data_IF_321314394983
#
_entry.id   IF_321314394983
#
_cell.length_a   1.000
_cell.length_b   1.000
_cell.length_c   1.000
_cell.angle_alpha   90.00
_cell.angle_beta   90.00
_cell.angle_gamma   90.00
#
_symmetry.space_group_name_H-M   'P 1'
#
loop_
_entity.id
_entity.type
_entity.pdbx_description
1 polymer ?
#
# COMPACT_ATOMS: atom_id res chain seq x y z
N UNK A 1 -0.73 -11.34 1.79
CA UNK A 1 0.83 -11.86 1.55
C UNK A 1 0.77 -11.25 -0.30
N UNK A 2 1.65 -11.45 -0.53
CA UNK A 2 1.80 -11.15 -2.57
C UNK A 2 3.04 -12.22 -2.76
N UNK A 3 3.41 -12.75 -3.72
CA UNK A 3 4.24 -13.69 -3.95
C UNK A 3 4.23 -13.32 -5.83
N UNK A 4 5.78 -13.07 -6.62
CA UNK A 4 5.61 -12.51 -7.48
C UNK A 4 7.22 -13.36 -8.28
N UNK A 5 7.40 -14.33 -8.93
CA UNK A 5 7.80 -14.93 -9.92
C UNK A 5 7.99 -14.58 -10.60
N UNK A 6 9.14 -14.55 -11.85
CA UNK A 6 9.82 -14.48 -12.95
C UNK A 6 10.62 -14.77 -13.84
N UNK A 7 10.42 -14.90 -15.09
CA UNK A 7 11.61 -15.19 -15.62
C UNK A 7 11.00 -14.71 -17.26
N UNK A 8 11.79 -13.37 -17.30
CA UNK A 8 11.65 -12.57 -18.20
C UNK A 8 12.72 -12.26 -19.53
N UNK A 9 12.24 -12.58 -20.77
CA UNK A 9 13.29 -12.26 -21.77
C UNK A 9 13.54 -10.97 -22.36
N UNK A 10 12.48 -10.29 -21.89
CA UNK A 10 12.28 -8.87 -22.08
C UNK A 10 12.38 -8.23 -21.17
N UNK A 11 13.24 -6.78 -20.85
CA UNK A 11 12.40 -5.97 -19.74
C UNK A 11 11.03 -5.50 -19.93
N UNK A 12 10.81 -5.72 -18.22
CA UNK A 12 9.22 -5.61 -18.60
C UNK A 12 9.02 -4.63 -17.12
N UNK A 13 8.77 -3.46 -17.27
CA UNK A 13 7.92 -1.96 -16.46
C UNK A 13 6.72 -2.51 -15.58
N UNK A 14 6.73 -3.14 -14.49
CA UNK A 14 5.44 -2.83 -13.39
C UNK A 14 5.20 -1.84 -12.92
N UNK A 15 3.70 -1.45 -13.48
CA UNK A 15 3.70 -0.20 -12.49
C UNK A 15 2.10 -0.85 -11.37
N UNK A 16 2.50 0.33 -10.17
CA UNK A 16 1.80 -0.22 -9.15
C UNK A 16 1.03 1.04 -8.29
N UNK A 17 0.30 1.27 -8.68
CA UNK A 17 -0.75 2.37 -7.71
C UNK A 17 -0.38 2.16 -6.56
N UNK A 18 -0.35 3.31 -5.50
CA UNK A 18 0.07 3.30 -4.15
C UNK A 18 -1.32 2.84 -3.45
N UNK A 19 -1.42 1.85 -2.51
CA UNK A 19 -2.01 1.54 -1.61
C UNK A 19 -1.60 2.16 -0.77
N UNK A 20 -2.70 2.43 0.41
CA UNK A 20 -2.13 3.07 1.72
C UNK A 20 -1.83 2.37 2.28
N UNK A 21 -0.66 1.35 2.59
CA UNK A 21 0.03 0.48 3.29
C UNK A 21 1.66 0.72 3.72
N UNK A 22 1.65 0.21 4.06
CA UNK A 22 3.14 -0.54 4.81
C UNK A 22 3.64 -1.61 4.13
N UNK A 23 4.64 -2.14 3.34
CA UNK A 23 4.96 -3.23 2.93
C UNK A 23 6.60 -3.66 3.55
N UNK A 24 6.41 -4.88 4.27
CA UNK A 24 7.92 -5.48 4.27
C UNK A 24 8.11 -6.57 2.80
N UNK A 25 9.26 -6.45 2.59
CA UNK A 25 9.52 -7.00 1.41
C UNK A 25 10.86 -7.84 0.91
N UNK A 26 11.01 -9.16 0.44
CA UNK A 26 12.07 -9.91 0.23
C UNK A 26 11.89 -9.90 -0.96
N UNK A 27 13.23 -9.31 -1.67
CA UNK A 27 13.53 -9.36 -3.14
C UNK A 27 14.82 -10.35 -3.92
N UNK A 28 15.00 -11.06 -4.61
CA UNK A 28 15.97 -11.54 -5.44
C UNK A 28 16.12 -11.05 -6.83
N UNK A 29 17.16 -10.66 -7.43
CA UNK A 29 17.01 -10.12 -9.01
C UNK A 29 18.45 -11.31 -9.14
N UNK A 30 17.80 -11.93 -10.07
CA UNK A 30 19.51 -13.03 -11.12
C UNK A 30 20.28 -11.91 -11.57
N UNK A 31 21.43 -11.41 -10.66
CA UNK A 31 22.70 -10.96 -11.99
C UNK A 31 22.59 -9.51 -10.63
N UNK A 32 22.02 -9.59 -9.99
CA UNK A 32 22.34 -8.02 -8.81
C UNK A 32 23.14 -8.35 -7.87
N UNK A 33 23.81 -7.36 -7.34
CA UNK A 33 24.88 -7.66 -6.06
C UNK A 33 24.84 -6.70 -5.32
N UNK A 34 23.96 -7.43 -4.15
CA UNK A 34 23.24 -8.05 -3.69
C UNK A 34 22.47 -8.35 -4.38
N UNK A 35 22.06 -10.23 -4.73
CA UNK A 35 21.18 -10.59 -5.50
C UNK A 35 19.95 -10.51 -4.68
N UNK A 36 20.17 -10.90 -3.04
CA UNK A 36 19.16 -10.80 -2.22
C UNK A 36 19.13 -9.40 -1.58
N UNK A 37 17.86 -8.95 -0.85
CA UNK A 37 17.64 -7.42 -0.33
C UNK A 37 16.53 -7.94 0.24
N UNK A 38 16.07 -6.28 1.56
CA UNK A 38 15.06 -6.39 1.77
C UNK A 38 14.84 -5.46 2.43
N UNK A 39 13.75 -4.95 2.61
CA UNK A 39 13.29 -3.68 3.23
C UNK A 39 11.85 -3.60 3.67
N UNK A 40 11.66 -2.34 4.13
CA UNK A 40 10.06 -1.55 4.70
C UNK A 40 10.33 -0.90 3.28
N UNK A 41 9.00 -0.88 2.83
CA UNK A 41 8.58 -0.18 2.27
C UNK A 41 7.70 1.00 2.76
N UNK A 42 7.30 1.85 3.18
CA UNK A 42 6.65 2.98 3.76
C UNK A 42 5.43 3.57 2.59
N UNK A 43 4.68 4.07 3.09
CA UNK A 43 3.29 4.63 2.00
C UNK A 43 4.00 5.13 0.86
N UNK A 44 3.92 4.87 0.17
CA UNK A 44 3.86 5.57 -1.44
C UNK A 44 2.97 6.23 -1.75
N UNK A 45 3.85 7.85 -1.54
CA UNK A 45 2.75 9.18 -2.61
C UNK A 45 2.44 8.75 -4.29
N UNK A 46 3.65 8.41 -4.70
CA UNK A 46 3.29 8.35 -6.05
C UNK A 46 3.20 7.12 -6.88
N UNK A 47 2.87 6.53 -7.94
CA UNK A 47 2.72 5.25 -8.84
C UNK A 47 4.40 4.93 -8.67
N UNK A 48 4.45 3.95 -8.28
CA UNK A 48 5.94 3.18 -8.47
C UNK A 48 5.64 2.15 -9.49
N UNK A 49 7.08 2.38 -9.99
CA UNK A 49 7.37 1.58 -11.24
C UNK A 49 8.83 0.86 -11.07
N UNK A 50 8.33 -0.45 -11.42
CA UNK A 50 9.82 -1.12 -11.19
C UNK A 50 9.90 -1.96 -12.40
N UNK A 51 11.67 -2.12 -12.87
CA UNK A 51 11.67 -2.52 -13.85
C UNK A 51 11.73 -3.98 -13.52
N UNK A 52 11.55 -5.00 -14.31
CA UNK A 52 11.94 -6.42 -13.95
C UNK A 52 12.37 -7.13 -15.29
N UNK A 53 13.59 -7.89 -14.95
CA UNK A 53 14.36 -8.07 -16.06
C UNK A 53 14.77 -9.57 -15.49
N UNK A 54 15.37 -10.34 -16.51
CA UNK A 54 15.66 -11.48 -16.47
C UNK A 54 14.59 -12.60 -15.44
N UNK A 55 15.76 -13.07 -14.51
CA UNK A 55 14.89 -14.43 -13.37
C UNK A 55 14.99 -13.49 -12.48
N UNK A 56 13.72 -13.22 -11.55
CA UNK A 56 13.69 -13.36 -10.18
C UNK A 56 12.54 -13.16 -9.25
N UNK A 57 12.72 -13.45 -8.04
CA UNK A 57 11.26 -13.51 -6.99
C UNK A 57 11.28 -12.44 -5.85
N UNK A 58 9.87 -12.23 -5.97
CA UNK A 58 9.72 -11.41 -4.70
C UNK A 58 8.40 -12.07 -3.66
N UNK A 59 8.65 -11.81 -2.34
CA UNK A 59 7.68 -12.33 -1.27
C UNK A 59 7.21 -10.74 -0.98
N UNK A 60 5.71 -10.62 -0.59
CA UNK A 60 6.11 -9.19 0.35
C UNK A 60 4.56 -9.55 1.40
N UNK A 61 4.79 -9.10 2.71
CA UNK A 61 3.82 -8.61 3.60
C UNK A 61 3.08 -7.36 3.27
N UNK A 62 1.76 -6.87 3.10
CA UNK A 62 1.11 -5.69 2.92
C UNK A 62 0.38 -5.90 4.30
N UNK A 63 1.00 -4.66 5.04
CA UNK A 63 -0.21 -4.26 6.44
C UNK A 63 -1.26 -3.69 6.22
N UNK A 64 -2.34 -4.08 7.00
CA UNK A 64 -3.58 -3.19 6.96
C UNK A 64 -3.39 -1.70 7.37
N UNK A 65 -3.57 -0.75 6.61
CA UNK A 65 -3.33 0.53 6.68
C UNK A 65 -3.80 0.90 8.76
N UNK A 66 -2.76 1.25 9.15
CA UNK A 66 -2.68 1.02 10.60
C UNK A 66 -1.94 0.28 11.07
N UNK A 67 -1.71 -0.84 10.76
CA UNK A 67 -1.43 -2.12 11.59
C UNK A 67 -0.04 -2.18 11.60
N UNK A 68 1.37 -1.65 11.01
CA UNK A 68 2.38 -1.98 10.97
C UNK A 68 2.77 -1.73 12.24
N UNK A 69 2.33 -0.69 13.27
CA UNK A 69 3.11 -0.09 14.42
C UNK A 69 3.29 -1.45 15.66
N UNK A 70 2.10 -2.15 15.70
CA UNK A 70 2.29 -2.82 17.09
C UNK A 70 3.68 -4.01 16.22
N UNK A 71 4.35 -3.65 15.28
CA UNK A 71 5.82 -4.48 14.76
C UNK A 71 6.89 -3.65 15.22
N UNK A 72 6.85 -2.65 15.01
CA UNK A 72 7.44 -1.30 15.05
C UNK A 72 7.31 0.06 16.10
N UNK A 73 7.17 -0.35 17.55
CA UNK A 73 6.79 0.41 18.66
C UNK A 73 7.93 1.47 18.50
N UNK A 74 7.13 2.57 18.99
CA UNK A 74 8.02 4.03 18.80
C UNK A 74 7.89 4.70 17.91
N UNK A 75 8.31 4.34 16.36
CA UNK A 75 8.19 5.29 15.49
C UNK A 75 6.68 5.11 15.05
N UNK A 76 6.57 6.42 14.40
CA UNK A 76 5.72 7.38 13.56
C UNK A 76 5.88 6.72 11.96
N UNK A 77 4.83 6.54 12.07
CA UNK A 77 4.51 6.11 10.58
C UNK A 77 4.85 7.37 9.40
N UNK A 78 4.83 8.56 9.80
CA UNK A 78 4.83 9.92 8.72
C UNK A 78 6.70 9.45 8.39
N UNK A 79 7.77 8.86 9.25
CA UNK A 79 8.96 8.77 9.32
C UNK A 79 9.09 7.79 8.03
N UNK A 80 8.26 6.79 7.60
CA UNK A 80 7.97 5.86 6.74
C UNK A 80 7.54 6.37 5.09
N UNK A 81 6.81 7.15 5.11
CA UNK A 81 5.92 7.85 4.15
C UNK A 81 7.20 7.79 2.94
N UNK A 82 6.71 7.48 2.06
CA UNK A 82 7.81 8.18 0.60
C UNK A 82 9.08 6.86 0.81
N UNK A 83 9.50 6.38 1.62
CA UNK A 83 10.65 5.82 2.42
C UNK A 83 10.79 4.56 1.88
N UNK A 84 11.96 4.04 1.32
CA UNK A 84 12.29 2.48 1.21
C UNK A 84 13.39 2.49 2.18
N UNK A 85 13.46 1.76 3.63
CA UNK A 85 14.56 1.68 4.60
C UNK A 85 14.99 0.02 4.40
N UNK A 86 15.77 -0.20 4.32
CA UNK A 86 16.78 -1.36 4.53
C UNK A 86 15.62 -2.02 6.03
N UNK A 87 15.34 -3.58 5.90
CA UNK A 87 14.60 -3.92 6.91
C UNK A 87 15.36 -3.97 7.97
N UNK A 88 16.89 -4.10 8.00
CA UNK A 88 17.55 -4.00 9.61
C UNK A 88 17.30 -3.02 10.12
N UNK A 89 17.05 -2.12 9.47
CA UNK A 89 17.41 -0.61 10.16
C UNK A 89 16.06 -0.42 11.16
N UNK A 90 15.04 -1.24 10.36
CA UNK A 90 13.41 -1.22 11.04
C UNK A 90 13.74 -2.19 12.43
N UNK A 91 14.30 -3.20 11.99
CA UNK A 91 14.14 -4.08 12.66
C UNK A 91 15.45 -5.26 13.18
N UNK A 92 16.53 -4.90 13.64
CA UNK A 92 17.67 -5.03 14.15
C UNK A 92 18.15 -6.24 14.45
N UNK A 93 16.99 -7.41 14.18
CA UNK A 93 17.21 -8.75 14.52
C UNK A 93 17.23 -9.38 13.03
N UNK A 94 17.25 -8.87 12.35
CA UNK A 94 17.62 -9.50 10.60
C UNK A 94 19.21 -9.08 10.65
N UNK A 95 18.79 -10.55 10.03
CA UNK A 95 20.15 -11.08 9.50
C UNK A 95 20.12 -11.67 8.14
N UNK A 96 21.54 -11.55 7.80
CA UNK A 96 21.76 -12.47 6.28
C UNK A 96 20.66 -13.60 5.70
N UNK A 97 20.36 -14.28 7.07
CA UNK A 97 19.54 -15.82 6.38
C UNK A 97 17.97 -15.54 6.41
N UNK A 98 17.59 -13.88 6.71
CA UNK A 98 16.38 -13.77 6.84
C UNK A 98 15.99 -13.81 5.64
N UNK A 99 16.33 -13.65 4.28
CA UNK A 99 16.39 -13.62 3.07
C UNK A 99 15.93 -14.64 2.59
N UNK A 100 17.02 -15.23 2.91
CA UNK A 100 16.73 -16.94 2.19
C UNK A 100 15.90 -17.81 2.73
N UNK A 101 15.48 -18.34 3.95
CA UNK A 101 14.14 -18.11 4.66
C UNK A 101 13.05 -17.85 4.05
N UNK A 102 12.86 -16.98 3.41
CA UNK A 102 11.73 -16.48 2.99
C UNK A 102 11.30 -16.97 1.50
N UNK A 103 12.81 -16.78 0.68
CA UNK A 103 12.74 -16.87 -0.41
C UNK A 103 12.80 -18.24 -1.30
N UNK A 104 13.89 -19.35 -0.25
CA UNK A 104 14.02 -20.78 -1.21
C UNK A 104 13.48 -21.36 -0.95
N UNK A 105 12.29 -21.38 -0.11
CA UNK A 105 11.19 -22.45 -0.12
C UNK A 105 10.57 -23.02 -1.52
N UNK A 106 10.07 -23.76 -2.50
CA UNK A 106 9.84 -24.24 -3.50
C UNK A 106 7.96 -23.75 -3.83
N UNK A 107 7.58 -23.94 -2.69
CA UNK A 107 5.88 -23.63 -3.23
C UNK A 107 5.94 -22.39 -2.08
N UNK A 108 4.21 -21.95 -2.76
CA UNK A 108 4.04 -21.04 -2.08
C UNK A 108 3.33 -21.12 -0.80
N UNK A 109 2.81 -22.16 0.00
CA UNK A 109 2.72 -22.59 1.29
C UNK A 109 3.56 -22.11 2.30
N UNK A 110 4.80 -23.17 1.92
CA UNK A 110 5.72 -22.54 2.61
C UNK A 110 6.56 -21.38 2.38
N UNK A 111 6.65 -20.46 1.30
CA UNK A 111 6.57 -19.26 1.81
C UNK A 111 5.88 -18.70 2.37
N UNK A 112 4.71 -18.61 2.19
CA UNK A 112 3.70 -17.82 3.25
C UNK A 112 4.05 -18.18 4.86
N UNK A 113 4.36 -19.39 5.12
CA UNK A 113 4.99 -20.22 6.57
C UNK A 113 5.89 -19.34 6.77
N UNK A 114 6.85 -19.14 6.05
CA UNK A 114 7.84 -18.23 6.10
C UNK A 114 8.14 -17.06 6.71
N UNK A 115 6.61 -16.02 5.81
CA UNK A 115 6.52 -14.90 6.14
C UNK A 115 5.51 -14.85 7.65
N UNK A 116 4.90 -15.74 8.01
CA UNK A 116 4.07 -15.73 9.04
C UNK A 116 5.49 -16.20 10.32
N UNK A 117 5.95 -16.80 10.41
CA UNK A 117 7.24 -17.24 10.84
C UNK A 117 8.12 -16.02 11.84
N UNK A 118 8.46 -14.97 10.11
CA UNK A 118 9.12 -13.78 10.01
C UNK A 118 8.29 -12.58 11.54
N UNK A 119 6.67 -12.27 11.05
CA UNK A 119 5.91 -11.51 11.57
C UNK A 119 6.18 -12.24 13.28
N UNK A 120 5.57 -13.07 13.24
CA UNK A 120 5.46 -14.06 14.63
C UNK A 120 6.73 -13.94 15.36
N UNK A 121 8.02 -13.89 15.17
CA UNK A 121 9.54 -13.71 15.46
C UNK A 121 9.59 -12.44 15.80
N UNK A 122 8.64 -10.95 15.51
CA UNK A 122 8.97 -9.69 15.17
C UNK A 122 8.66 -9.62 16.59
N UNK A 123 7.48 -10.07 17.07
CA UNK A 123 7.00 -10.61 18.59
C UNK A 123 6.10 -8.99 18.64
N UNK A 124 5.21 -8.64 17.86
CA UNK A 124 4.01 -8.28 17.49
C UNK A 124 3.49 -7.58 18.93
N UNK A 125 3.28 -6.28 19.40
CA UNK A 125 2.76 -5.84 20.81
C UNK A 125 1.32 -5.36 20.76
N UNK A 126 -0.02 -5.58 20.70
CA UNK A 126 -0.92 -5.11 21.36
C UNK A 126 -1.10 -3.76 21.59
N UNK A 127 -1.75 -2.77 20.62
CA UNK A 127 -1.78 -1.27 20.70
C UNK A 127 -3.20 -1.20 20.38
N UNK A 128 -3.89 -1.08 21.16
CA UNK A 128 -5.70 0.31 20.71
C UNK A 128 -5.35 1.15 19.87
N UNK A 129 -4.51 1.97 20.02
CA UNK A 129 -4.33 3.21 19.03
C UNK A 129 -4.37 2.74 17.28
N UNK A 130 -3.15 1.38 17.08
CA UNK A 130 -3.85 0.57 16.10
C UNK A 130 -4.61 -0.03 15.39
N UNK A 131 -5.72 -0.44 16.62
CA UNK A 131 -6.87 -0.89 16.10
C UNK A 131 -8.14 0.00 15.54
N UNK A 132 -7.97 1.23 16.60
CA UNK A 132 -8.54 2.53 16.49
C UNK A 132 -8.15 2.78 14.86
N UNK A 133 -6.88 3.04 14.76
CA UNK A 133 -7.05 3.95 13.56
C UNK A 133 -7.27 2.32 11.99
N UNK A 134 -6.71 1.41 12.40
CA UNK A 134 -7.44 0.84 11.48
C UNK A 134 -8.97 0.35 11.00
N UNK A 135 -9.79 0.40 12.53
CA UNK A 135 -11.00 0.31 12.10
C UNK A 135 -11.76 1.77 11.89
N UNK A 136 -10.90 2.87 12.08
CA UNK A 136 -11.36 4.31 10.87
C UNK A 136 -10.91 4.33 9.38
N UNK A 137 -9.91 3.32 8.93
CA UNK A 137 -9.31 3.94 7.72
C UNK A 137 -10.66 2.53 7.29
N UNK A 138 -11.18 1.26 7.27
CA UNK A 138 -12.24 0.56 6.91
C UNK A 138 -13.03 1.16 7.25
N UNK A 139 -13.62 2.01 8.05
CA UNK A 139 -14.83 2.83 7.81
C UNK A 139 -14.58 4.06 6.56
N UNK A 140 -13.38 4.69 6.65
CA UNK A 140 -13.45 5.54 5.05
C UNK A 140 -13.53 4.56 3.98
N UNK A 141 -12.90 3.06 3.65
CA UNK A 141 -13.13 2.39 2.89
C UNK A 141 -14.06 1.60 2.67
N UNK A 142 -15.02 1.64 3.94
CA UNK A 142 -16.56 0.95 3.16
C UNK A 142 -17.54 1.72 2.92
N UNK A 143 -17.10 3.32 3.45
CA UNK A 143 -18.37 4.31 3.24
C UNK A 143 -17.84 5.10 2.26
N UNK A 144 -18.53 5.60 1.11
CA UNK A 144 -18.53 6.59 -0.06
C UNK A 144 -19.08 7.83 0.28
N UNK A 145 -20.45 7.74 1.29
CA UNK A 145 -20.64 9.14 2.11
C UNK A 145 -19.37 10.12 2.74
N UNK A 146 -18.35 9.18 2.95
CA UNK A 146 -17.50 10.26 3.99
C UNK A 146 -16.58 10.65 2.86
N UNK A 147 -17.35 12.13 2.76
CA UNK A 147 -16.62 13.06 1.77
C UNK A 147 -15.55 14.05 2.42
N UNK A 148 -15.99 14.79 3.46
CA UNK A 148 -14.87 15.83 4.38
C UNK A 148 -14.67 14.92 5.87
N UNK A 149 -13.12 15.16 5.81
CA UNK A 149 -11.79 14.96 7.54
C UNK A 149 -13.13 15.60 8.57
N UNK A 150 -13.70 16.86 8.50
CA UNK A 150 -14.51 17.05 9.68
C UNK A 150 -15.83 16.69 9.79
N UNK A 151 -16.59 16.17 9.34
CA UNK A 151 -17.83 15.51 9.65
C UNK A 151 -17.56 14.49 9.76
N UNK A 152 -16.41 13.18 9.06
CA UNK A 152 -16.19 12.26 9.67
C UNK A 152 -15.31 12.15 11.20
N UNK A 153 -14.58 12.84 11.64
CA UNK A 153 -13.94 13.38 13.04
C UNK A 153 -15.03 13.64 13.91
N UNK A 154 -16.33 13.75 13.41
CA UNK A 154 -17.40 14.74 14.56
C UNK A 154 -18.31 13.53 14.43
N UNK A 155 -18.45 12.43 13.52
CA UNK A 155 -19.39 11.24 13.65
C UNK A 155 -18.54 10.31 14.51
N UNK A 156 -17.08 9.76 14.68
CA UNK A 156 -16.25 9.31 15.02
C UNK A 156 -16.51 9.66 17.06
N UNK A 157 -16.77 11.04 16.83
CA UNK A 157 -16.55 11.39 18.51
C UNK A 157 -15.37 11.88 18.73
N UNK A 158 -14.59 12.71 17.58
CA UNK A 158 -13.11 13.08 17.88
C UNK A 158 -12.75 14.68 17.27
N UNK A 159 -12.12 15.05 17.30
CA UNK A 159 -11.95 16.52 16.92
C UNK A 159 -10.75 16.23 15.48
N UNK A 160 -10.72 17.14 14.76
CA UNK A 160 -10.19 16.80 13.43
C UNK A 160 -8.58 16.56 13.75
N UNK A 161 -8.08 17.05 14.60
CA UNK A 161 -6.67 17.76 15.53
C UNK A 161 -6.04 15.75 15.87
N UNK A 162 -6.99 16.00 16.79
CA UNK A 162 -7.13 14.25 17.10
C UNK A 162 -6.97 12.91 16.17
N UNK A 163 -7.81 13.18 14.83
CA UNK A 163 -7.56 12.10 14.22
C UNK A 163 -6.43 12.36 13.25
N UNK A 164 -6.02 13.45 13.02
CA UNK A 164 -5.03 13.84 12.37
C UNK A 164 -3.47 13.34 12.81
N UNK A 165 -3.35 13.28 14.40
CA UNK A 165 -2.21 13.11 15.18
C UNK A 165 -2.55 11.38 14.99
N UNK A 166 -3.52 10.88 15.33
CA UNK A 166 -3.90 9.07 15.32
C UNK A 166 -2.95 8.61 13.72
N UNK A 167 -3.60 9.42 12.44
CA UNK A 167 -3.39 9.25 11.24
C UNK A 167 -1.65 9.24 10.82
N UNK A 168 -1.14 10.23 11.44
CA UNK A 168 0.02 10.54 11.20
C UNK A 168 0.79 9.88 11.93
N UNK A 169 0.41 9.40 13.00
CA UNK A 169 1.46 8.38 13.78
C UNK A 169 1.13 6.68 13.41
N UNK A 170 -0.07 6.71 13.24
CA UNK A 170 -0.23 4.93 12.74
C UNK A 170 -0.43 4.65 11.56
N UNK A 171 -1.25 5.27 10.52
CA UNK A 171 -1.34 5.73 8.95
C UNK A 171 -0.11 5.83 8.13
N UNK A 172 0.55 7.02 8.95
CA UNK A 172 1.69 7.59 7.98
C UNK A 172 1.35 9.01 6.38
N UNK A 173 -0.01 8.72 7.22
CA UNK A 173 -0.81 9.87 5.45
C UNK A 173 -2.11 10.43 6.59
N UNK A 174 -2.71 11.38 6.02
CA UNK A 174 -3.37 12.39 6.26
C UNK A 174 -4.64 11.48 6.16
N UNK A 175 -6.27 11.88 6.92
CA UNK A 175 -7.15 11.05 6.70
C UNK A 175 -8.14 11.54 5.32
N UNK A 176 -7.64 12.83 5.09
CA UNK A 176 -7.91 13.14 3.37
C UNK A 176 -7.40 13.03 2.49
N UNK A 177 -5.64 11.85 2.78
CA UNK A 177 -5.33 11.55 1.28
C UNK A 177 -6.24 10.23 1.50
N UNK A 178 -6.20 9.63 2.66
CA UNK A 178 -7.05 8.32 3.01
C UNK A 178 -8.22 8.48 2.03
N UNK A 179 -9.30 9.19 2.24
CA UNK A 179 -10.45 9.66 1.28
C UNK A 179 -10.38 9.89 -0.17
N UNK A 180 -9.72 10.08 -0.87
CA UNK A 180 -8.45 10.71 -1.67
C UNK A 180 -8.14 9.07 -2.51
N UNK A 181 -7.81 8.81 -1.47
CA UNK A 181 -6.59 7.61 -2.59
C UNK A 181 -8.22 6.23 -2.52
N UNK A 182 -8.79 6.08 -1.51
CA UNK A 182 -10.11 5.12 -1.89
C UNK A 182 -10.91 5.20 -2.93
N UNK A 183 -11.48 6.47 -3.35
CA UNK A 183 -11.87 7.30 -4.45
C UNK A 183 -10.91 6.50 -5.47
N UNK A 184 -9.79 7.10 -5.93
CA UNK A 184 -9.18 6.62 -7.06
C UNK A 184 -9.07 5.24 -6.93
N UNK A 185 -9.33 4.05 -6.24
CA UNK A 185 -8.96 2.45 -5.88
C UNK A 185 -10.55 2.36 -6.82
N UNK A 186 -12.02 3.29 -6.39
CA UNK A 186 -12.66 2.56 -6.57
C UNK A 186 -13.05 3.17 -8.24
N UNK A 187 -12.34 3.79 -8.63
CA UNK A 187 -12.52 4.56 -10.35
C UNK A 187 -11.19 3.65 -10.70
N UNK A 188 -10.24 3.03 -10.05
CA UNK A 188 -9.50 2.02 -10.82
C UNK A 188 -10.26 0.78 -10.69
N UNK A 189 -11.24 0.09 -9.97
CA UNK A 189 -11.86 -0.71 -10.03
C UNK A 189 -13.18 -0.71 -11.41
N UNK A 190 -13.44 0.76 -10.88
CA UNK A 190 -14.80 0.67 -12.28
C UNK A 190 -13.92 0.49 -13.62
N UNK A 191 -12.91 1.27 -13.72
CA UNK A 191 -11.94 0.71 -15.27
C UNK A 191 -11.73 -0.11 -15.73
N UNK A 192 -11.51 -1.44 -14.49
CA UNK A 192 -11.38 -2.37 -14.75
C UNK A 192 -12.52 -3.14 -15.02
N UNK A 193 -13.71 -2.96 -14.66
CA UNK A 193 -15.06 -3.85 -14.66
C UNK A 193 -15.29 -3.36 -16.28
N UNK A 194 -15.88 -4.60 -16.89
CA UNK A 194 -16.09 -4.86 -18.14
C UNK A 194 -17.23 -4.17 -18.75
N UNK A 195 -16.88 -2.91 -19.94
CA UNK A 195 -18.34 -1.84 -20.34
C UNK A 195 -18.17 -0.71 -19.74
N UNK A 196 -18.65 0.02 -21.03
CA UNK A 196 -17.95 1.52 -20.99
C UNK A 196 -18.49 2.52 -19.62
N UNK A 197 -17.34 3.16 -19.20
CA UNK A 197 -17.57 3.68 -18.28
C UNK A 197 -18.27 5.27 -18.08
N UNK A 198 -19.40 5.72 -17.42
CA UNK A 198 -19.41 7.19 -17.46
C UNK A 198 -18.87 7.86 -16.28
N UNK A 199 -18.00 8.23 -16.98
CA UNK A 199 -16.81 8.98 -15.88
C UNK A 199 -17.53 10.70 -15.16
N UNK A 200 -18.81 11.20 -15.78
CA UNK A 200 -19.46 12.21 -15.55
C UNK A 200 -20.15 11.58 -14.62
N UNK A 201 -21.07 11.05 -13.97
CA UNK A 201 -21.74 9.96 -13.35
C UNK A 201 -20.88 9.30 -12.36
N UNK A 202 -19.75 8.58 -12.44
CA UNK A 202 -18.69 8.16 -11.23
C UNK A 202 -18.05 9.56 -11.12
N UNK A 203 -17.52 10.33 -11.30
CA UNK A 203 -17.48 11.57 -10.47
C UNK A 203 -17.94 12.01 -9.69
N UNK A 204 -19.55 12.39 -9.89
CA UNK A 204 -20.30 12.78 -8.69
C UNK A 204 -20.71 11.69 -7.53
N UNK A 205 -20.35 10.36 -8.26
CA UNK A 205 -20.82 9.42 -6.98
C UNK A 205 -19.51 9.24 -6.15
N UNK A 206 -18.37 9.29 -6.62
CA UNK A 206 -17.32 9.33 -5.35
C UNK A 206 -16.65 11.14 -5.30
N UNK A 207 -18.41 12.00 -5.32
CA UNK A 207 -18.26 13.32 -4.24
C UNK A 207 -17.25 14.37 -5.34
N UNK A 208 -16.70 13.81 -6.46
CA UNK A 208 -16.32 15.37 -7.26
C UNK A 208 -16.67 16.77 -7.16
N UNK A 209 -16.41 17.39 -7.70
CA UNK A 209 -16.66 18.86 -8.18
C UNK A 209 -17.34 17.98 -9.59
N UNK A 210 -16.70 17.84 -10.29
CA UNK A 210 -16.94 17.33 -11.76
C UNK A 210 -15.70 16.37 -12.07
N UNK A 211 -16.13 15.86 -13.31
CA UNK A 211 -15.45 14.92 -14.05
C UNK A 211 -13.88 15.60 -14.30
N UNK A 212 -13.84 16.81 -14.58
CA UNK A 212 -12.40 17.27 -14.70
C UNK A 212 -11.28 17.10 -13.48
N UNK A 213 -11.95 17.50 -12.47
CA UNK A 213 -11.23 16.95 -11.15
C UNK A 213 -11.16 15.48 -10.80
N UNK A 214 -12.15 14.65 -11.21
CA UNK A 214 -11.62 13.09 -11.29
C UNK A 214 -10.62 12.83 -11.79
N UNK A 215 -10.99 13.47 -13.26
CA UNK A 215 -9.35 13.24 -14.04
C UNK A 215 -8.19 13.47 -13.95
N UNK A 216 -7.92 14.54 -13.46
CA UNK A 216 -6.55 15.48 -12.69
C UNK A 216 -6.26 14.62 -11.90
N UNK A 217 -6.99 13.82 -10.33
CA UNK A 217 -6.80 13.47 -9.49
C UNK A 217 -6.25 11.79 -10.00
N UNK A 218 -7.13 11.39 -10.90
CA UNK A 218 -7.23 10.22 -11.16
C UNK A 218 -5.44 9.87 -12.08
N UNK A 219 -5.08 11.04 -13.11
CA UNK A 219 -3.71 11.17 -13.62
C UNK A 219 -2.55 11.29 -13.12
N UNK A 220 -2.76 11.99 -11.66
CA UNK A 220 -1.76 12.34 -10.91
C UNK A 220 -1.38 11.58 -9.99
N UNK A 221 -2.63 10.46 -9.43
CA UNK A 221 -2.08 9.62 -8.78
C UNK A 221 -1.48 7.79 -9.68
N UNK A 222 -2.28 7.45 -11.11
CA UNK A 222 -2.37 6.54 -12.15
C UNK A 222 -1.14 6.63 -12.73
N UNK A 223 -0.65 8.16 -13.13
CA UNK A 223 0.18 8.53 -14.44
C UNK A 223 -0.29 8.91 -15.63
N UNK A 224 -1.85 7.88 -15.73
CA UNK A 224 -2.50 8.31 -17.72
C UNK A 224 -4.04 8.91 -16.67
N UNK A 225 -4.31 9.09 -18.08
CA UNK A 225 -5.66 9.51 -18.01
C UNK A 225 -6.78 8.16 -17.50
N UNK A 226 -7.73 8.16 -17.12
CA UNK A 226 -8.92 7.41 -16.76
C UNK A 226 -9.22 6.10 -18.15
N UNK A 227 -9.40 7.00 -18.87
CA UNK A 227 -10.38 7.01 -20.60
C UNK A 227 -8.80 5.81 -20.99
N UNK A 228 -7.63 6.35 -20.59
CA UNK A 228 -6.58 5.41 -21.53
C UNK A 228 -6.08 4.16 -20.92
N UNK A 229 -6.57 4.45 -19.30
CA UNK A 229 -6.48 3.11 -18.15
C UNK A 229 -7.01 2.23 -18.88
N UNK A 230 -8.69 2.48 -18.65
CA UNK A 230 -9.45 1.55 -19.07
C UNK A 230 -9.68 1.28 -20.10
N UNK A 231 -8.72 1.46 -21.64
CA UNK A 231 -8.71 1.12 -22.94
C UNK A 231 -7.45 0.11 -22.82
N UNK A 232 -6.44 0.04 -21.85
CA UNK A 232 -5.33 -0.73 -22.12
C UNK A 232 -5.51 -1.88 -21.24
N UNK A 233 -6.48 -1.90 -20.19
CA UNK A 233 -7.35 -3.01 -19.59
C UNK A 233 -8.03 -3.96 -20.17
N UNK A 234 -9.09 -3.98 -21.41
CA UNK A 234 -9.48 -4.62 -21.84
C UNK A 234 -8.62 -4.81 -23.33
#
# INVERSE_FOLDING_TARGET
>A
YWLIDWDLPEPYASHVVPHPSVNVVFQRYAGRNPADFCEVAGIGLDLFTQKLEGRGRVCGIQFRPGGFRPFAPGRALTSLTGERIPLHMVFPTVDAATVPSVLDPADEDARVAALDAFLLGLGPRPDPQADLAMALVDRIRGDRAIRHVGDFARAEGMTVRALQRLFAAYVGVGPKWIILRYRIHEALSRAEASGPVDWAALAADLGYADQAHLVRDFTATVGVPPTTYAATTH
#
